data_IF_995433654983
#
_entry.id   IF_995433654983
#
_cell.length_a   1.000
_cell.length_b   1.000
_cell.length_c   1.000
_cell.angle_alpha   90.00
_cell.angle_beta   90.00
_cell.angle_gamma   90.00
#
_symmetry.space_group_name_H-M   'P 1'
#
loop_
_entity.id
_entity.type
_entity.pdbx_description
1 polymer ?
#
# COMPACT_ATOMS: atom_id res chain seq x y z
N UNK A 1 -11.12 21.89 -5.60
CA UNK A 1 -10.59 20.51 -5.27
C UNK A 1 -9.89 20.61 -4.08
N UNK A 2 -10.53 19.18 -3.28
CA UNK A 2 -10.61 19.83 -1.68
C UNK A 2 -9.00 19.01 -1.12
N UNK A 3 -8.42 19.66 -0.14
CA UNK A 3 -7.05 18.87 0.45
C UNK A 3 -6.78 17.27 0.60
N UNK A 4 -8.22 16.61 0.96
CA UNK A 4 -7.81 15.35 1.40
C UNK A 4 -7.52 14.65 -0.24
N UNK A 5 -8.43 15.41 -1.06
CA UNK A 5 -8.61 14.74 -2.57
C UNK A 5 -6.49 14.26 -3.32
N UNK A 6 -5.87 15.47 -2.86
CA UNK A 6 -4.99 15.90 -3.31
C UNK A 6 -3.69 15.12 -2.78
N UNK A 7 -4.17 14.50 -1.07
CA UNK A 7 -3.46 13.16 -0.60
C UNK A 7 -3.48 12.14 -0.59
N UNK A 8 -4.94 11.51 -0.93
CA UNK A 8 -5.06 10.05 -1.75
C UNK A 8 -4.53 10.23 -3.17
N UNK A 9 -4.71 11.45 -3.68
CA UNK A 9 -4.07 11.56 -5.07
C UNK A 9 -2.73 11.06 -4.98
N UNK A 10 -1.57 11.95 -4.16
CA UNK A 10 -0.76 11.58 -3.59
C UNK A 10 -0.10 9.95 -3.28
N UNK A 11 -0.42 9.64 -2.42
CA UNK A 11 -0.59 8.10 -2.20
C UNK A 11 -0.82 7.07 -3.09
N UNK A 12 -1.60 7.55 -4.11
CA UNK A 12 -1.71 6.41 -5.07
C UNK A 12 -0.44 7.11 -6.25
N UNK A 13 -0.04 8.28 -6.67
CA UNK A 13 1.32 7.96 -6.94
C UNK A 13 3.22 7.57 -6.30
N UNK A 14 2.81 7.65 -4.90
CA UNK A 14 3.58 6.75 -4.21
C UNK A 14 3.66 5.10 -3.99
N UNK A 15 2.49 4.38 -4.49
CA UNK A 15 2.32 3.32 -4.96
C UNK A 15 3.54 2.81 -5.89
N UNK A 16 3.28 3.33 -7.24
CA UNK A 16 4.07 2.85 -7.90
C UNK A 16 5.61 3.29 -7.78
N UNK A 17 5.73 4.49 -7.08
CA UNK A 17 7.27 4.83 -6.77
C UNK A 17 7.54 3.71 -6.15
N UNK A 18 7.08 3.43 -4.68
CA UNK A 18 7.48 1.83 -3.95
C UNK A 18 7.76 0.95 -4.62
N UNK A 19 6.94 0.52 -5.46
CA UNK A 19 6.96 -0.64 -6.28
C UNK A 19 7.89 -0.28 -7.54
N UNK A 20 8.46 0.83 -7.67
CA UNK A 20 10.13 0.59 -8.57
C UNK A 20 11.11 0.88 -7.69
N UNK A 21 11.03 1.37 -6.40
CA UNK A 21 12.53 0.73 -5.93
C UNK A 21 12.20 0.08 -5.04
N UNK A 22 11.08 -1.16 -4.75
CA UNK A 22 11.09 -2.25 -4.40
C UNK A 22 11.43 -3.63 -5.05
N UNK A 23 10.88 -3.45 -6.09
CA UNK A 23 11.30 -4.76 -7.61
C UNK A 23 12.47 -3.91 -8.23
N UNK A 24 12.84 -2.60 -8.68
CA UNK A 24 14.28 -2.30 -9.19
C UNK A 24 15.50 -2.52 -8.31
N UNK A 25 15.19 -3.54 -7.83
CA UNK A 25 16.77 -3.88 -6.51
C UNK A 25 17.52 -4.83 -7.75
N UNK A 26 17.55 -4.14 -8.86
CA UNK A 26 18.30 -5.40 -9.40
C UNK A 26 19.67 -5.60 -8.93
N UNK A 27 19.26 -7.04 -8.43
CA UNK A 27 20.41 -8.20 -8.55
C UNK A 27 20.75 -8.89 -7.63
N UNK A 28 20.05 -10.59 -8.09
CA UNK A 28 20.01 -11.71 -7.08
C UNK A 28 18.72 -11.45 -6.25
N UNK A 29 18.01 -12.18 -6.42
CA UNK A 29 16.57 -12.12 -5.80
C UNK A 29 17.28 -12.92 -4.26
N UNK A 30 17.92 -12.75 -3.97
CA UNK A 30 18.59 -12.91 -2.41
C UNK A 30 18.85 -11.68 -1.25
N UNK A 31 17.71 -11.55 -0.81
CA UNK A 31 17.59 -10.61 0.33
C UNK A 31 19.15 -9.82 0.83
N UNK A 32 19.94 -10.80 0.90
CA UNK A 32 21.39 -10.62 1.63
C UNK A 32 22.59 -9.96 0.38
N UNK A 33 22.01 -9.82 -0.98
CA UNK A 33 22.72 -9.54 -2.29
C UNK A 33 22.27 -8.02 -2.54
N UNK A 34 21.06 -7.88 -1.98
CA UNK A 34 20.28 -6.10 -2.45
C UNK A 34 21.63 -5.29 -1.25
N UNK A 35 21.19 -4.14 -2.06
CA UNK A 35 22.30 -3.03 -2.11
C UNK A 35 21.49 -2.16 -0.35
N UNK A 36 22.39 -2.47 0.78
CA UNK A 36 21.39 -1.88 1.86
C UNK A 36 20.56 -0.85 1.79
N UNK A 37 21.19 0.34 0.93
CA UNK A 37 20.68 1.87 0.61
C UNK A 37 18.92 1.63 0.34
N UNK A 38 18.97 0.62 -0.97
CA UNK A 38 17.48 0.37 -1.82
C UNK A 38 16.55 -0.32 -1.10
N UNK A 39 16.62 -1.04 0.13
CA UNK A 39 15.86 -1.61 0.76
C UNK A 39 15.40 -0.61 1.93
N UNK A 40 16.22 0.42 2.59
CA UNK A 40 16.55 1.24 3.53
C UNK A 40 15.53 2.31 2.57
N UNK A 41 15.65 3.14 1.53
CA UNK A 41 14.63 3.70 0.89
C UNK A 41 13.38 3.08 0.55
N UNK A 42 12.87 2.05 0.49
CA UNK A 42 11.53 1.47 -0.09
C UNK A 42 11.17 1.12 1.48
N UNK A 43 11.75 0.90 2.27
CA UNK A 43 11.03 1.01 3.52
C UNK A 43 10.60 2.33 4.06
N UNK A 44 11.43 3.31 4.10
CA UNK A 44 11.24 4.93 4.11
C UNK A 44 9.64 5.12 3.34
N UNK A 45 9.74 4.89 2.25
CA UNK A 45 8.70 4.88 1.34
C UNK A 45 7.63 4.49 1.92
N UNK A 46 7.64 2.88 2.03
CA UNK A 46 6.79 2.73 2.86
C UNK A 46 5.92 3.38 4.22
N UNK A 47 6.69 3.67 5.00
CA UNK A 47 6.61 3.92 6.46
C UNK A 47 5.76 5.55 6.20
N UNK A 48 6.47 6.11 5.31
CA UNK A 48 5.52 7.54 4.45
C UNK A 48 4.44 7.32 4.47
N UNK A 49 4.30 6.39 2.95
CA UNK A 49 2.84 5.90 2.59
C UNK A 49 1.77 5.65 3.31
N UNK A 50 2.29 4.86 4.42
CA UNK A 50 1.35 4.25 5.69
C UNK A 50 1.01 5.60 6.44
N UNK A 51 1.75 6.03 6.81
CA UNK A 51 1.66 7.37 8.12
C UNK A 51 0.61 8.18 7.46
N UNK A 52 0.74 8.43 5.82
CA UNK A 52 -0.02 9.28 4.83
C UNK A 52 -1.43 8.95 5.35
N UNK A 53 -2.25 7.67 5.01
CA UNK A 53 -3.29 7.49 5.34
C UNK A 53 -3.97 7.55 6.47
N UNK A 54 -3.19 7.70 7.72
CA UNK A 54 -3.90 7.90 9.02
C UNK A 54 -3.96 9.80 8.91
N UNK A 55 -3.23 10.00 8.31
CA UNK A 55 -3.20 11.72 8.62
C UNK A 55 -4.07 12.22 7.57
N UNK A 56 -4.52 11.54 6.19
CA UNK A 56 -6.09 11.92 5.43
C UNK A 56 -7.57 11.61 5.94
N UNK A 57 -6.98 10.25 6.78
CA UNK A 57 -8.49 9.98 7.70
C UNK A 57 -8.97 11.16 8.41
N UNK A 58 -7.80 11.51 9.15
CA UNK A 58 -7.86 12.45 10.08
C UNK A 58 -8.30 13.61 9.49
N UNK A 59 -7.81 14.02 8.67
CA UNK A 59 -7.94 15.60 8.19
C UNK A 59 -9.36 15.58 7.10
N UNK A 60 -10.31 14.24 6.59
CA UNK A 60 -11.38 14.18 6.02
C UNK A 60 -12.11 14.37 7.19
N UNK A 61 -12.23 13.53 8.71
CA UNK A 61 -12.89 13.58 9.56
C UNK A 61 -13.40 15.32 10.18
N UNK A 62 -11.69 15.75 10.47
CA UNK A 62 -11.74 17.32 11.16
C UNK A 62 -12.36 18.29 10.08
N UNK A 63 -12.62 18.56 8.33
CA UNK A 63 -12.73 19.06 7.89
C UNK A 63 -14.45 19.04 7.31
N UNK A 64 -14.66 17.47 7.87
CA UNK A 64 -16.40 17.49 7.29
C UNK A 64 -16.44 17.22 5.75
N UNK A 65 -15.01 17.10 4.72
CA UNK A 65 -15.27 17.30 3.81
C UNK A 65 -14.99 15.69 3.14
N UNK A 66 -15.83 15.05 3.35
CA UNK A 66 -15.77 13.58 3.13
C UNK A 66 -16.64 13.61 1.74
N UNK A 67 -16.10 13.32 0.38
CA UNK A 67 -16.85 12.80 -0.41
C UNK A 67 -16.84 11.34 -0.94
N UNK A 68 -17.90 11.00 -2.00
CA UNK A 68 -18.01 9.66 -1.89
C UNK A 68 -16.94 9.38 -2.64
N UNK A 69 -16.16 9.31 -3.46
CA UNK A 69 -15.18 9.47 -4.47
C UNK A 69 -13.99 8.80 -3.63
N UNK A 70 -13.64 9.67 -2.25
CA UNK A 70 -12.61 9.73 -1.21
C UNK A 70 -12.67 8.36 -0.52
N UNK A 71 -14.09 8.11 0.03
CA UNK A 71 -14.79 6.98 0.90
C UNK A 71 -14.18 5.72 -0.05
N UNK A 72 -14.40 5.77 -1.82
CA UNK A 72 -14.34 4.04 -2.16
C UNK A 72 -12.53 4.21 -2.91
N UNK A 73 -12.13 5.06 -2.81
CA UNK A 73 -10.24 5.11 -3.19
C UNK A 73 -9.73 4.76 -1.62
N UNK A 74 -10.04 5.26 -0.53
CA UNK A 74 -9.10 4.96 0.46
C UNK A 74 -8.85 3.30 0.96
N UNK A 75 -10.00 2.81 0.44
CA UNK A 75 -9.57 1.45 1.18
C UNK A 75 -9.05 0.83 -0.08
N UNK A 76 -8.98 1.32 -1.02
CA UNK A 76 -8.30 0.93 -2.47
C UNK A 76 -6.98 1.46 -2.20
N UNK A 77 -6.52 2.05 -2.17
CA UNK A 77 -5.45 2.98 -2.02
C UNK A 77 -4.78 1.87 -0.94
N UNK A 78 -5.36 1.41 0.49
CA UNK A 78 -4.16 0.47 1.60
C UNK A 78 -4.35 -0.31 0.68
N UNK A 79 -5.11 -1.39 0.50
CA UNK A 79 -5.03 -2.64 -0.01
C UNK A 79 -3.62 -2.47 -1.26
N UNK A 80 -4.54 -1.82 -2.00
CA UNK A 80 -3.10 -1.93 -3.15
C UNK A 80 -1.80 -1.35 -2.61
N UNK A 81 -1.39 -0.73 -1.54
CA UNK A 81 -0.37 -0.63 -0.74
C UNK A 81 0.00 -1.74 -0.21
N UNK A 82 -0.35 -2.65 0.58
CA UNK A 82 -0.36 -4.27 1.28
C UNK A 82 -0.16 -5.14 0.32
N UNK A 83 -0.97 -5.55 -0.92
CA UNK A 83 -1.09 -6.00 -2.19
C UNK A 83 0.67 -6.10 -2.36
N UNK A 84 0.84 -4.90 -2.74
CA UNK A 84 2.21 -4.32 -3.34
C UNK A 84 3.65 -4.69 -2.07
N UNK A 85 3.55 -4.18 -0.98
CA UNK A 85 4.45 -5.06 -0.04
C UNK A 85 4.35 -6.65 -0.19
N UNK A 86 3.40 -7.13 0.50
CA UNK A 86 3.56 -8.82 -0.22
C UNK A 86 4.14 -9.26 -1.40
N UNK A 87 3.81 -8.37 -2.53
CA UNK A 87 4.60 -9.53 -3.89
C UNK A 87 5.88 -8.86 -3.51
N UNK A 88 6.39 -7.37 -2.96
CA UNK A 88 7.47 -7.37 -2.64
C UNK A 88 8.51 -8.65 -2.13
N UNK A 89 7.71 -9.28 -1.06
CA UNK A 89 8.29 -9.75 0.15
C UNK A 89 8.36 -10.88 -0.87
N UNK A 90 7.91 -11.67 -1.66
CA UNK A 90 7.73 -12.64 -2.44
C UNK A 90 9.09 -12.53 -3.36
N UNK A 91 9.29 -11.44 -4.27
CA UNK A 91 10.43 -11.18 -4.38
C UNK A 91 12.09 -11.52 -4.11
N UNK A 92 11.91 -10.80 -2.74
CA UNK A 92 12.79 -10.77 -1.86
C UNK A 92 13.27 -12.04 -1.14
N UNK A 93 12.13 -13.58 -1.49
CA UNK A 93 12.43 -14.82 -0.82
C UNK A 93 12.36 -14.70 0.51
N UNK A 94 11.60 -13.77 1.12
CA UNK A 94 11.72 -13.71 2.41
C UNK A 94 10.34 -15.11 2.83
N UNK A 95 8.59 -14.45 2.11
CA UNK A 95 7.75 -15.29 2.20
C UNK A 95 7.59 -16.39 1.10
N UNK A 96 6.59 -17.65 1.11
CA UNK A 96 6.31 -18.01 0.38
C UNK A 96 5.35 -17.72 -0.60
N UNK A 97 5.31 -17.51 -1.89
CA UNK A 97 3.97 -17.10 -2.76
C UNK A 97 2.79 -17.77 -2.06
N UNK A 98 2.23 -18.54 -1.97
CA UNK A 98 1.02 -19.12 -1.46
C UNK A 98 0.73 -18.63 -0.09
N UNK A 99 1.51 -18.13 0.39
CA UNK A 99 0.77 -17.87 1.33
C UNK A 99 0.66 -16.27 1.41
N UNK A 100 0.94 -15.48 0.30
CA UNK A 100 0.60 -14.38 0.30
C UNK A 100 -0.98 -14.30 -0.85
N UNK A 101 -0.91 -15.47 -0.96
CA UNK A 101 -1.89 -15.55 -1.75
C UNK A 101 -3.53 -15.81 -0.68
N UNK A 102 -3.10 -16.72 0.27
CA UNK A 102 -3.90 -16.43 1.40
C UNK A 102 -4.83 -15.13 2.03
N UNK A 103 -3.24 -14.49 2.72
CA UNK A 103 -3.58 -13.50 2.68
C UNK A 103 -4.80 -12.22 2.16
N UNK A 104 -4.01 -11.81 0.79
CA UNK A 104 -4.49 -11.69 -0.01
C UNK A 104 -6.15 -12.06 -0.39
N UNK A 105 -6.65 -13.37 -0.16
CA UNK A 105 -7.85 -13.93 -0.71
C UNK A 105 -8.52 -13.32 0.63
N UNK A 106 -8.18 -13.51 1.75
CA UNK A 106 -8.75 -13.59 3.31
C UNK A 106 -9.15 -12.12 3.07
N UNK A 107 -8.58 -11.06 3.02
CA UNK A 107 -8.89 -9.98 3.24
C UNK A 107 -9.79 -9.31 1.86
N UNK A 108 -9.92 -9.63 0.40
CA UNK A 108 -10.73 -10.18 -0.07
C UNK A 108 -12.26 -10.64 0.08
N UNK A 109 -12.09 -11.48 0.94
CA UNK A 109 -13.47 -12.42 1.40
C UNK A 109 -13.99 -11.73 2.30
N UNK A 110 -13.36 -11.26 3.18
CA UNK A 110 -13.77 -10.63 4.40
C UNK A 110 -14.45 -9.11 3.85
N UNK A 111 -13.90 -8.13 2.88
CA UNK A 111 -13.82 -7.12 2.54
C UNK A 111 -15.59 -7.23 1.90
N UNK A 112 -15.65 -8.61 0.78
CA UNK A 112 -16.77 -8.79 -0.12
C UNK A 112 -17.99 -9.13 1.15
N UNK A 113 -17.49 -9.89 1.73
CA UNK A 113 -18.62 -10.73 2.58
C UNK A 113 -18.92 -9.15 3.59
N UNK A 114 -18.29 -8.37 4.03
CA UNK A 114 -18.93 -7.06 4.31
C UNK A 114 -19.89 -6.12 3.62
N UNK A 115 -19.12 -5.89 2.58
CA UNK A 115 -20.20 -5.15 1.49
C UNK A 115 -21.35 -5.85 1.15
N UNK A 116 -21.70 -7.19 1.24
CA UNK A 116 -23.09 -7.81 1.07
C UNK A 116 -23.68 -7.61 2.39
N UNK A 117 -23.14 -7.45 3.53
CA UNK A 117 -24.01 -7.45 4.85
C UNK A 117 -24.43 -5.84 5.24
N UNK A 118 -23.38 -4.89 4.55
CA UNK A 118 -23.74 -3.29 4.53
C UNK A 118 -25.01 -3.00 4.11
#
# INVERSE_FOLDING_TARGET
>A
MTIPNILTLARILLIPIFCLFAFNTNTSGNWKSSHPDTLLISGIIFVIAASTDFLDGYLARKWNQTTNAGKLLDPLADKLLITAALIALIEWRLIPGWSVVIIIAREFLITGLRSILA
#
